data_IF_958914224576
#
_entry.id   IF_958914224576
#
_cell.length_a   1.000
_cell.length_b   1.000
_cell.length_c   1.000
_cell.angle_alpha   90.00
_cell.angle_beta   90.00
_cell.angle_gamma   90.00
#
_symmetry.space_group_name_H-M   'P 1'
#
loop_
_entity.id
_entity.type
_entity.pdbx_description
1 polymer ?
#
# COMPACT_ATOMS: atom_id res chain seq x y z
N UNK A 1 -7.93 4.80 -7.62
CA UNK A 1 -7.47 6.44 -7.80
C UNK A 1 -7.95 7.17 -7.33
N UNK A 2 -6.86 8.42 -6.70
CA UNK A 2 -7.05 9.09 -5.39
C UNK A 2 -7.96 9.85 -5.71
N UNK A 3 -9.51 10.55 -4.67
CA UNK A 3 -10.20 11.43 -4.93
C UNK A 3 -9.62 12.68 -3.77
N UNK A 4 -9.80 13.19 -4.41
CA UNK A 4 -8.81 14.48 -3.99
C UNK A 4 -10.07 15.84 -4.01
N UNK A 5 -9.85 16.19 -2.35
CA UNK A 5 -10.92 17.35 -1.58
C UNK A 5 -9.84 17.99 -1.04
N UNK A 6 -10.67 19.68 -1.59
CA UNK A 6 -9.56 20.80 -0.22
C UNK A 6 -8.58 20.86 0.67
N UNK A 7 -9.20 19.30 1.43
CA UNK A 7 -8.69 18.99 3.12
C UNK A 7 -8.25 17.99 2.84
N UNK A 8 -8.46 16.87 2.48
CA UNK A 8 -8.43 15.42 2.28
C UNK A 8 -8.22 14.86 0.77
N UNK A 9 -6.94 13.93 1.17
CA UNK A 9 -7.29 12.76 -0.03
C UNK A 9 -7.06 11.60 0.20
N UNK A 10 -8.45 11.23 -0.91
CA UNK A 10 -8.60 9.76 0.06
C UNK A 10 -7.85 8.22 -1.28
N UNK A 11 -7.13 7.14 -1.20
CA UNK A 11 -6.73 6.74 -1.77
C UNK A 11 -7.28 5.19 -1.87
N UNK A 12 -7.98 4.60 -2.66
CA UNK A 12 -8.62 3.06 -2.39
C UNK A 12 -7.22 2.54 -3.15
N UNK A 13 -6.58 1.33 -2.44
CA UNK A 13 -5.93 0.76 -2.85
C UNK A 13 -5.98 -0.23 -3.47
N UNK A 14 -5.69 0.06 -4.95
CA UNK A 14 -5.89 -1.00 -6.26
C UNK A 14 -5.46 -2.52 -6.04
N UNK A 15 -4.43 -2.87 -4.70
CA UNK A 15 -3.50 -4.08 -4.65
C UNK A 15 -4.79 -4.88 -3.23
N UNK A 16 -5.55 -4.16 -2.65
CA UNK A 16 -6.45 -4.33 -1.56
C UNK A 16 -7.40 -4.39 -2.03
N UNK A 17 -8.41 -4.47 -3.32
CA UNK A 17 -9.67 -5.16 -3.85
C UNK A 17 -10.91 -4.19 -3.24
N UNK A 18 -10.21 -2.71 -2.82
CA UNK A 18 -11.59 -1.66 -2.15
C UNK A 18 -11.37 -1.88 -0.55
N UNK A 19 -10.99 -2.73 -0.16
CA UNK A 19 -10.89 -3.58 1.67
C UNK A 19 -9.99 -2.03 2.30
N UNK A 20 -9.32 -1.41 1.42
CA UNK A 20 -8.52 -0.58 2.25
C UNK A 20 -8.62 0.73 1.84
N UNK A 21 -8.22 1.71 2.75
CA UNK A 21 -8.19 3.23 2.39
C UNK A 21 -7.09 3.44 2.76
N UNK A 22 -6.38 4.81 1.99
CA UNK A 22 -5.62 5.55 2.99
C UNK A 22 -6.18 7.35 2.70
N UNK A 23 -5.96 7.74 3.97
CA UNK A 23 -6.59 8.76 3.86
C UNK A 23 -5.45 10.10 3.90
N UNK A 24 -5.10 11.06 3.13
CA UNK A 24 -4.36 11.99 4.07
C UNK A 24 -5.09 13.52 3.91
N UNK A 25 -4.97 13.75 5.27
CA UNK A 25 -5.74 15.31 5.55
C UNK A 25 -4.86 16.23 6.31
N UNK A 26 -5.18 17.42 6.20
CA UNK A 26 -4.62 17.97 6.98
C UNK A 26 -5.23 17.62 8.49
N UNK A 27 -3.94 18.76 9.32
CA UNK A 27 -4.22 18.97 10.67
C UNK A 27 -5.54 19.55 11.26
N UNK A 28 -6.67 18.73 12.40
CA UNK A 28 -7.79 18.71 12.67
C UNK A 28 -7.02 19.73 14.19
N UNK A 29 -7.89 20.43 14.76
CA UNK A 29 -8.66 20.62 16.28
C UNK A 29 -9.53 20.10 16.25
N UNK A 30 -9.87 19.81 17.67
CA UNK A 30 -11.59 19.21 18.33
C UNK A 30 -11.91 20.47 18.95
N UNK A 31 -13.05 20.74 18.37
CA UNK A 31 -13.62 21.84 18.76
C UNK A 31 -15.76 20.83 19.18
N UNK A 32 -15.33 21.31 20.63
CA UNK A 32 -16.60 20.28 20.97
C UNK A 32 -17.05 18.96 20.49
N UNK A 33 -18.00 18.41 20.07
CA UNK A 33 -17.99 16.97 19.74
C UNK A 33 -17.50 16.40 17.83
N UNK A 34 -17.47 17.76 17.06
CA UNK A 34 -16.32 17.89 15.98
C UNK A 34 -14.95 17.94 16.23
N UNK A 35 -14.38 17.46 14.39
CA UNK A 35 -13.82 17.94 14.15
C UNK A 35 -13.26 19.06 13.25
N UNK A 36 -12.58 20.42 13.66
CA UNK A 36 -12.23 21.27 12.38
C UNK A 36 -11.06 21.40 12.26
N UNK A 37 -10.82 21.82 10.55
CA UNK A 37 -9.39 21.23 9.78
C UNK A 37 -8.50 22.73 10.55
N UNK A 38 -7.30 22.90 11.02
CA UNK A 38 -6.49 23.32 11.31
C UNK A 38 -5.15 23.54 10.77
N UNK A 39 -4.72 24.98 9.89
CA UNK A 39 -3.42 24.74 9.62
C UNK A 39 -2.12 24.80 10.47
N UNK A 40 -2.64 25.56 11.42
CA UNK A 40 -1.22 24.88 12.39
C UNK A 40 -1.16 23.73 13.30
N UNK A 41 -1.86 22.89 12.50
CA UNK A 41 -1.56 21.08 13.39
C UNK A 41 -1.18 20.64 12.26
N UNK A 42 -0.43 20.02 12.72
CA UNK A 42 0.23 18.48 11.78
C UNK A 42 -0.86 17.75 11.14
N UNK A 43 -1.32 17.10 9.85
CA UNK A 43 -1.39 16.45 8.86
C UNK A 43 -0.95 15.07 9.22
N UNK A 44 -1.95 14.20 8.52
CA UNK A 44 -2.19 12.78 9.03
C UNK A 44 -2.06 11.95 8.17
N UNK A 45 -1.73 10.59 7.98
CA UNK A 45 -2.13 9.83 7.06
C UNK A 45 -2.71 8.73 8.01
N UNK A 46 -4.36 8.04 7.42
CA UNK A 46 -4.99 7.40 8.27
C UNK A 46 -5.23 6.32 7.37
N UNK A 47 -4.97 4.75 7.95
CA UNK A 47 -5.35 3.99 7.22
C UNK A 47 -6.75 2.81 7.91
N UNK A 48 -7.62 2.45 6.78
CA UNK A 48 -8.63 2.17 7.34
C UNK A 48 -8.52 0.89 6.99
N UNK A 49 -9.18 -0.27 7.29
CA UNK A 49 -9.30 -1.97 6.56
C UNK A 49 -10.69 -1.79 6.79
N UNK A 50 -11.79 -1.36 6.47
CA UNK A 50 -13.37 -1.03 6.36
C UNK A 50 -13.74 -2.47 5.75
N UNK A 51 -13.16 -3.83 5.01
CA UNK A 51 -13.76 -4.64 4.87
C UNK A 51 -12.79 -6.08 5.23
N UNK A 52 -11.58 -5.74 5.80
CA UNK A 52 -11.05 -6.97 6.27
C UNK A 52 -11.74 -7.65 7.74
N UNK A 53 -11.79 -9.20 6.61
CA UNK A 53 -12.76 -9.88 7.93
C UNK A 53 -11.69 -10.23 9.67
N UNK A 54 -10.55 -10.23 9.22
CA UNK A 54 -9.73 -10.43 10.22
C UNK A 54 -9.87 -9.65 11.41
N UNK A 55 -10.13 -7.87 10.85
CA UNK A 55 -9.96 -7.42 11.70
C UNK A 55 -11.41 -6.70 12.08
N UNK A 56 -12.51 -7.63 11.91
CA UNK A 56 -13.56 -7.11 12.67
C UNK A 56 -13.32 -8.02 14.00
N UNK A 57 -13.80 -7.41 15.06
CA UNK A 57 -13.81 -7.41 16.22
C UNK A 57 -14.60 -9.14 16.39
N UNK A 58 -14.12 -9.81 16.72
CA UNK A 58 -14.71 -11.05 16.89
C UNK A 58 -16.20 -11.50 17.86
N UNK A 59 -16.21 -10.46 18.77
CA UNK A 59 -17.90 -10.44 19.33
C UNK A 59 -18.85 -9.48 18.91
N UNK A 60 -18.55 -8.45 18.35
CA UNK A 60 -19.54 -7.64 17.29
C UNK A 60 -19.58 -7.53 15.84
N UNK A 61 -18.90 -7.90 15.65
CA UNK A 61 -18.44 -8.54 13.90
C UNK A 61 -18.16 -6.68 13.54
N UNK A 62 -17.75 -5.77 14.27
CA UNK A 62 -17.50 -4.46 13.47
C UNK A 62 -16.13 -4.36 13.48
N UNK A 63 -15.86 -3.17 12.77
CA UNK A 63 -14.42 -3.11 12.35
C UNK A 63 -13.99 -1.83 13.76
N UNK A 64 -12.49 -2.13 13.68
CA UNK A 64 -12.14 -1.14 14.92
C UNK A 64 -11.88 0.14 13.22
N UNK A 65 -12.37 1.04 12.91
CA UNK A 65 -12.49 1.98 11.69
C UNK A 65 -10.78 2.11 11.42
N UNK A 66 -10.20 2.30 11.86
CA UNK A 66 -8.44 2.80 11.60
C UNK A 66 -7.95 2.18 12.58
N UNK A 67 -6.71 1.69 11.57
CA UNK A 67 -5.40 1.04 12.64
C UNK A 67 -4.13 1.76 12.72
N UNK A 68 -3.85 2.52 12.22
CA UNK A 68 -3.07 3.39 12.23
C UNK A 68 -3.11 4.98 11.90
N UNK A 69 -2.68 6.15 12.69
CA UNK A 69 -2.46 7.48 12.45
C UNK A 69 -0.87 7.54 12.02
N UNK A 70 -0.32 8.41 10.87
CA UNK A 70 1.28 8.21 10.50
C UNK A 70 1.04 9.67 10.58
N UNK A 71 1.81 10.71 11.61
CA UNK A 71 2.41 11.94 11.28
C UNK A 71 2.74 12.28 10.12
N UNK A 72 2.27 12.90 9.22
CA UNK A 72 2.87 13.25 7.75
C UNK A 72 4.15 13.88 7.45
N UNK A 73 4.88 14.32 8.37
CA UNK A 73 6.23 14.35 8.86
C UNK A 73 7.04 13.53 8.44
N UNK A 74 6.71 12.09 8.83
CA UNK A 74 7.36 10.91 8.69
C UNK A 74 7.66 10.53 7.40
N UNK A 75 6.26 10.84 6.49
CA UNK A 75 6.70 10.24 5.20
C UNK A 75 7.74 11.36 4.73
N UNK A 76 7.26 12.65 5.05
CA UNK A 76 8.57 13.48 4.39
C UNK A 76 9.85 13.07 4.75
N UNK A 77 10.17 12.75 6.12
CA UNK A 77 11.44 11.85 6.44
C UNK A 77 11.69 11.25 5.25
N UNK A 78 10.74 10.13 5.29
CA UNK A 78 10.87 8.84 4.42
C UNK A 78 11.60 9.31 2.75
N UNK A 79 10.66 10.21 2.25
CA UNK A 79 11.05 10.66 0.70
C UNK A 79 12.49 11.53 0.94
N UNK A 80 12.72 12.29 2.27
CA UNK A 80 13.82 12.75 2.22
C UNK A 80 15.50 12.07 2.35
N UNK A 81 15.12 10.59 3.08
CA UNK A 81 15.73 9.51 3.07
C UNK A 81 16.27 8.79 1.93
N UNK A 82 15.40 8.40 1.08
CA UNK A 82 14.83 7.98 0.07
C UNK A 82 15.94 8.92 -1.28
N UNK A 83 16.03 10.07 -1.03
CA UNK A 83 16.52 10.95 -1.89
C UNK A 83 18.15 11.19 -1.43
N UNK A 84 18.43 10.99 -0.09
CA UNK A 84 20.11 11.68 0.20
C UNK A 84 20.70 9.91 1.15
N UNK A 85 20.10 8.92 0.81
CA UNK A 85 20.77 7.54 1.45
C UNK A 85 20.64 6.60 0.51
N UNK A 86 21.56 6.32 -0.32
CA UNK A 86 21.87 5.61 -0.71
C UNK A 86 21.05 3.62 -0.21
N UNK A 87 22.08 3.77 0.82
CA UNK A 87 21.56 2.05 1.60
C UNK A 87 20.18 1.97 1.94
N UNK A 88 19.53 2.83 2.21
CA UNK A 88 17.71 3.25 2.14
C UNK A 88 17.20 3.35 1.07
N UNK A 89 17.83 3.90 0.08
CA UNK A 89 16.77 3.45 -1.05
C UNK A 89 17.22 1.96 -1.16
N UNK A 90 18.25 1.44 -1.77
CA UNK A 90 18.06 -0.07 -2.31
C UNK A 90 17.64 -0.84 -1.04
N UNK A 91 17.45 -0.58 0.04
CA UNK A 91 16.48 -1.67 0.67
C UNK A 91 15.19 -1.43 0.61
N UNK A 92 14.37 0.36 1.02
CA UNK A 92 13.55 0.71 0.15
C UNK A 92 13.09 0.10 -1.28
N UNK A 93 13.88 0.40 -2.19
CA UNK A 93 12.92 -0.72 -3.79
C UNK A 93 13.26 -1.96 -3.69
N UNK A 94 14.19 -2.39 -2.77
CA UNK A 94 13.60 -4.21 -2.57
C UNK A 94 12.50 -4.18 -2.20
N UNK A 95 11.93 -3.71 -0.98
CA UNK A 95 10.99 -3.57 -0.39
C UNK A 95 9.19 -3.63 -1.78
N UNK A 96 9.71 -2.12 -2.36
CA UNK A 96 8.72 -2.07 -3.59
C UNK A 96 8.80 -3.53 -4.39
N UNK A 97 10.05 -4.02 -4.77
CA UNK A 97 10.21 -5.25 -5.67
C UNK A 97 9.56 -5.61 -5.24
N UNK A 98 9.92 -6.72 -3.92
CA UNK A 98 8.79 -7.79 -3.73
C UNK A 98 7.34 -7.79 -3.54
N UNK A 99 6.75 -6.49 -3.61
CA UNK A 99 5.50 -6.29 -3.42
C UNK A 99 5.44 -6.36 -5.11
N UNK A 100 5.98 -5.89 -5.80
CA UNK A 100 5.93 -6.45 -7.29
C UNK A 100 5.51 -8.12 -7.62
N UNK A 101 6.78 -8.63 -7.00
CA UNK A 101 6.56 -9.93 -7.26
C UNK A 101 5.24 -10.44 -6.71
N UNK A 102 4.77 -10.39 -5.67
CA UNK A 102 3.56 -11.12 -5.17
C UNK A 102 2.41 -10.44 -6.12
N UNK A 103 2.29 -9.65 -6.44
CA UNK A 103 1.24 -9.14 -7.50
C UNK A 103 1.46 -10.01 -9.14
N UNK A 104 2.81 -10.03 -9.57
CA UNK A 104 2.79 -11.05 -10.77
C UNK A 104 2.48 -12.40 -10.21
N UNK A 105 3.15 -12.76 -9.35
CA UNK A 105 2.90 -14.36 -8.74
C UNK A 105 1.17 -14.32 -8.55
N UNK A 106 0.28 -13.68 -8.44
CA UNK A 106 -1.13 -13.71 -8.68
C UNK A 106 -1.71 -14.06 -9.74
N UNK A 107 -0.84 -13.17 -10.50
CA UNK A 107 -1.44 -12.95 -12.07
C UNK A 107 -1.07 -14.55 -12.88
N UNK A 108 -0.05 -15.02 -12.58
CA UNK A 108 0.68 -16.18 -12.97
C UNK A 108 -0.30 -17.20 -12.29
N UNK A 109 -0.85 -16.94 -11.17
CA UNK A 109 -1.63 -18.43 -10.84
C UNK A 109 -3.16 -18.08 -11.14
N UNK A 110 -3.46 -16.97 -11.75
CA UNK A 110 -4.61 -16.43 -12.94
C UNK A 110 -4.80 -17.12 -14.50
N UNK A 111 -3.20 -17.40 -14.21
CA UNK A 111 -2.95 -18.19 -15.62
C UNK A 111 -2.72 -17.46 -16.90
N UNK A 112 -2.10 -15.96 -15.84
CA UNK A 112 -1.22 -15.12 -17.14
C UNK A 112 -0.14 -15.59 -18.18
N UNK A 113 -0.07 -15.20 -19.30
CA UNK A 113 0.88 -16.09 -19.73
C UNK A 113 2.15 -15.04 -19.25
N UNK A 114 3.57 -15.43 -19.67
CA UNK A 114 4.65 -14.67 -19.73
C UNK A 114 4.62 -13.36 -20.44
N UNK A 115 4.59 -13.51 -21.57
CA UNK A 115 4.46 -12.30 -22.47
C UNK A 115 3.41 -11.62 -22.13
N UNK A 116 2.12 -11.61 -21.26
CA UNK A 116 1.21 -10.85 -21.04
C UNK A 116 1.80 -9.45 -19.48
N UNK A 117 2.77 -10.85 -18.55
CA UNK A 117 3.10 -10.13 -17.89
C UNK A 117 4.79 -9.19 -18.01
N UNK A 118 5.42 -9.90 -19.16
CA UNK A 118 6.79 -8.65 -19.44
C UNK A 118 5.82 -7.49 -20.16
N UNK A 119 4.44 -7.58 -20.98
CA UNK A 119 3.67 -6.25 -21.26
C UNK A 119 3.70 -5.35 -20.22
N UNK A 120 2.90 -5.95 -19.32
CA UNK A 120 2.33 -5.10 -17.67
C UNK A 120 3.65 -4.98 -17.00
N UNK A 121 5.16 -5.57 -17.21
CA UNK A 121 6.42 -5.18 -16.47
C UNK A 121 6.71 -3.83 -17.17
N UNK A 122 6.77 -4.12 -18.53
CA UNK A 122 7.22 -2.82 -19.56
C UNK A 122 6.40 -1.58 -19.22
N UNK A 123 4.96 -1.47 -19.14
CA UNK A 123 4.05 -0.64 -19.07
C UNK A 123 4.15 0.24 -17.34
N UNK A 124 4.90 -0.37 -16.67
CA UNK A 124 5.06 -0.14 -15.47
C UNK A 124 6.79 0.03 -15.27
N UNK A 125 7.22 0.06 -15.82
CA UNK A 125 8.92 0.64 -15.52
C UNK A 125 9.32 -0.86 -14.59
N UNK A 126 8.88 -1.88 -15.05
CA UNK A 126 9.19 -2.88 -13.52
C UNK A 126 10.23 -4.14 -14.60
N UNK A 127 11.41 -3.81 -13.51
CA UNK A 127 12.72 -4.79 -14.14
C UNK A 127 12.23 -6.19 -14.28
N UNK A 128 12.27 -6.62 -15.19
CA UNK A 128 12.11 -7.90 -15.89
C UNK A 128 12.91 -8.99 -14.76
N UNK A 129 14.02 -8.88 -13.88
CA UNK A 129 14.48 -9.89 -13.40
C UNK A 129 12.99 -10.06 -12.28
N UNK A 130 12.09 -9.09 -11.41
CA UNK A 130 10.91 -9.11 -11.08
C UNK A 130 9.86 -10.69 -11.53
N UNK A 131 9.94 -10.49 -12.63
CA UNK A 131 9.34 -11.47 -13.45
C UNK A 131 9.70 -13.28 -13.49
N UNK A 132 10.98 -13.18 -13.03
CA UNK A 132 11.99 -14.21 -13.47
C UNK A 132 11.88 -14.70 -11.74
N UNK A 133 12.01 -13.87 -10.65
CA UNK A 133 11.76 -14.23 -9.54
C UNK A 133 10.39 -14.65 -9.06
N UNK A 134 9.51 -13.95 -10.03
CA UNK A 134 7.64 -14.45 -9.82
C UNK A 134 7.72 -15.56 -9.72
N UNK A 135 8.37 -16.29 -10.71
CA UNK A 135 8.37 -17.51 -11.70
C UNK A 135 8.96 -18.24 -10.63
N UNK A 136 9.94 -17.95 -9.95
CA UNK A 136 10.91 -18.74 -8.96
C UNK A 136 9.94 -19.10 -8.44
N UNK A 137 8.98 -18.25 -7.38
CA UNK A 137 8.79 -18.01 -5.91
C UNK A 137 7.09 -19.42 -5.96
N UNK A 138 7.11 -19.20 -7.45
CA UNK A 138 5.65 -20.36 -7.87
C UNK A 138 6.12 -21.61 -8.13
N UNK A 139 7.33 -22.19 -8.75
CA UNK A 139 7.89 -23.26 -8.44
C UNK A 139 8.15 -23.97 -7.20
N UNK A 140 9.23 -22.93 -6.19
CA UNK A 140 9.39 -23.44 -5.17
C UNK A 140 8.16 -23.82 -4.30
N UNK A 141 6.80 -22.86 -4.02
CA UNK A 141 5.55 -23.15 -3.46
C UNK A 141 4.97 -24.72 -3.95
N UNK A 142 5.16 -25.00 -5.25
CA UNK A 142 4.54 -26.54 -6.00
C UNK A 142 5.48 -27.20 -5.66
N UNK A 143 7.07 -27.17 -5.39
CA UNK A 143 8.00 -28.10 -4.47
C UNK A 143 7.48 -28.42 -2.86
N UNK A 144 7.44 -27.46 -2.14
CA UNK A 144 7.23 -27.66 -1.01
C UNK A 144 5.37 -28.57 -0.73
N UNK A 145 4.73 -28.33 -1.59
CA UNK A 145 3.13 -29.18 -1.69
C UNK A 145 3.22 -30.62 -2.59
N UNK A 146 4.18 -30.81 -2.80
CA UNK A 146 4.65 -32.29 -3.67
C UNK A 146 5.29 -33.16 -2.79
#
# INVERSE_FOLDING_TARGET
MAKIEENRAEFHGKYFKNNVSVIIEKGQTKEGNDYVYDDDKEGKVTVFLSDIRSYKDKKTGEIAGYIANIPIGILSDIHNELSTNDDFKEMFDKCVANSKIFEIVGMIYKGSSRQTLESFANDKNIPIEVIDRAFEVVEKQKSQEA
#
